data_IF_987747251149
#
_entry.id   IF_987747251149
#
_cell.length_a   1.000
_cell.length_b   1.000
_cell.length_c   1.000
_cell.angle_alpha   90.00
_cell.angle_beta   90.00
_cell.angle_gamma   90.00
#
_symmetry.space_group_name_H-M   'P 1'
#
loop_
_entity.id
_entity.type
_entity.pdbx_description
1 polymer ?
#
# COMPACT_ATOMS: atom_id res chain seq x y z
N UNK A 1 6.93 -45.16 12.16
CA UNK A 1 7.46 -43.46 12.43
C UNK A 1 8.25 -43.25 11.81
N UNK A 2 9.52 -43.67 11.25
CA UNK A 2 10.35 -42.48 10.44
C UNK A 2 9.80 -42.11 9.20
N UNK A 3 8.48 -42.97 8.44
CA UNK A 3 7.68 -42.42 7.29
C UNK A 3 7.17 -41.35 7.41
N UNK A 4 6.45 -40.63 8.85
CA UNK A 4 5.84 -39.92 9.02
C UNK A 4 6.15 -38.54 8.85
N UNK A 5 7.70 -38.80 9.54
CA UNK A 5 8.70 -37.41 9.97
C UNK A 5 9.10 -36.92 8.28
N UNK A 6 9.07 -37.73 7.31
CA UNK A 6 9.67 -37.77 6.27
C UNK A 6 8.23 -36.75 5.04
N UNK A 7 7.33 -37.64 5.64
CA UNK A 7 5.96 -36.58 4.77
C UNK A 7 5.66 -35.16 5.48
N UNK A 8 5.84 -35.08 6.53
CA UNK A 8 5.80 -33.65 7.10
C UNK A 8 6.49 -32.93 6.71
N UNK A 9 7.99 -32.96 6.98
CA UNK A 9 9.06 -32.74 6.59
C UNK A 9 9.03 -31.95 4.55
N UNK A 10 8.52 -32.86 4.19
CA UNK A 10 7.91 -32.47 2.56
C UNK A 10 6.75 -31.56 2.34
N UNK A 11 5.69 -32.05 3.10
CA UNK A 11 4.48 -30.69 3.11
C UNK A 11 4.88 -29.27 3.40
N UNK A 12 6.03 -29.30 4.79
CA UNK A 12 6.44 -28.29 5.04
C UNK A 12 7.46 -27.42 4.11
N UNK A 13 8.33 -27.90 3.50
CA UNK A 13 8.56 -27.63 2.09
C UNK A 13 7.49 -27.00 1.01
N UNK A 14 6.46 -27.46 1.21
CA UNK A 14 5.67 -26.78 -0.37
C UNK A 14 4.62 -25.69 0.36
N UNK A 15 4.79 -25.54 1.62
CA UNK A 15 3.98 -24.66 2.15
C UNK A 15 3.89 -22.92 1.37
N UNK A 16 4.00 -23.04 0.41
CA UNK A 16 4.01 -21.75 -0.17
C UNK A 16 2.89 -20.67 0.58
N UNK A 17 3.62 -19.72 0.93
CA UNK A 17 3.18 -18.16 1.84
C UNK A 17 2.31 -17.82 0.73
N UNK A 18 1.01 -18.55 1.05
CA UNK A 18 -0.57 -17.46 0.31
C UNK A 18 -0.23 -16.11 0.46
N UNK A 19 0.33 -15.11 0.01
CA UNK A 19 -0.05 -13.66 0.78
C UNK A 19 -1.53 -13.33 -0.24
N UNK A 20 -2.38 -13.06 0.71
CA UNK A 20 -3.51 -12.40 0.52
C UNK A 20 -2.99 -11.22 -0.30
N UNK A 21 -3.32 -10.30 -1.60
CA UNK A 21 -3.14 -9.25 -1.66
C UNK A 21 -4.39 -8.21 -1.07
N UNK A 22 -4.61 -7.01 -0.68
CA UNK A 22 -5.18 -6.10 0.02
C UNK A 22 -5.08 -4.91 -0.87
N UNK A 23 -6.57 -4.82 -1.83
CA UNK A 23 -7.21 -3.40 -1.97
C UNK A 23 -7.46 -2.59 -1.50
N UNK A 24 -6.93 -1.23 -1.23
CA UNK A 24 -7.59 -0.18 -0.28
C UNK A 24 -8.27 0.88 -1.25
N UNK A 25 -9.54 0.59 -1.09
CA UNK A 25 -10.52 1.83 -2.19
C UNK A 25 -10.45 2.97 -1.01
N UNK A 26 -10.63 4.14 -1.38
CA UNK A 26 -10.49 5.59 -0.96
C UNK A 26 -12.31 6.10 -1.43
N UNK A 27 -13.37 5.29 -2.10
CA UNK A 27 -14.51 5.25 -2.38
C UNK A 27 -15.73 5.93 -1.83
N UNK A 28 -15.27 5.35 -0.30
CA UNK A 28 -16.24 5.77 1.42
C UNK A 28 -15.20 6.04 2.28
N UNK A 29 -14.58 6.94 2.54
CA UNK A 29 -13.53 7.07 3.80
C UNK A 29 -14.75 7.66 5.24
N UNK A 30 -14.62 6.60 6.09
CA UNK A 30 -15.91 6.74 7.18
C UNK A 30 -15.60 8.51 7.88
N UNK A 31 -14.49 9.20 7.00
CA UNK A 31 -14.32 10.15 8.22
C UNK A 31 -14.62 11.84 7.09
N UNK A 32 -14.97 12.85 7.13
CA UNK A 32 -15.05 14.30 6.75
C UNK A 32 -13.93 14.17 5.52
N UNK A 33 -14.07 14.75 4.83
CA UNK A 33 -13.65 16.09 3.76
C UNK A 33 -12.10 16.62 4.39
N UNK A 34 -11.39 16.52 4.47
CA UNK A 34 -10.33 17.55 4.23
C UNK A 34 -9.76 16.89 6.02
N UNK A 35 -10.18 15.55 6.37
CA UNK A 35 -9.68 15.35 7.48
C UNK A 35 -8.35 14.61 7.24
N UNK A 36 -7.35 14.89 7.95
CA UNK A 36 -6.05 14.19 8.52
C UNK A 36 -5.99 12.96 8.75
N UNK A 37 -5.94 11.67 7.63
CA UNK A 37 -5.95 9.89 8.28
C UNK A 37 -5.00 9.57 8.90
N UNK A 38 -5.02 9.25 9.81
CA UNK A 38 -4.13 8.61 11.33
C UNK A 38 -4.03 7.26 10.98
N UNK A 39 -5.56 6.73 11.09
CA UNK A 39 -5.28 5.13 10.58
C UNK A 39 -6.40 4.78 9.63
N UNK A 40 -6.28 3.70 8.74
CA UNK A 40 -7.15 3.35 7.84
C UNK A 40 -6.77 1.90 7.04
N UNK A 41 -8.03 1.05 7.22
CA UNK A 41 -7.68 -0.21 6.35
C UNK A 41 -6.32 -1.01 7.21
N UNK A 42 -5.88 -0.63 8.14
CA UNK A 42 -5.36 -1.39 9.15
C UNK A 42 -3.97 -1.07 8.60
N UNK A 43 -3.72 0.08 8.34
CA UNK A 43 -2.70 1.36 7.83
C UNK A 43 -2.21 2.29 8.69
N UNK A 44 -1.48 2.64 9.00
CA UNK A 44 -0.98 4.18 10.40
C UNK A 44 -0.28 4.78 9.08
N UNK A 45 -1.13 6.13 8.26
CA UNK A 45 -1.00 6.85 7.73
C UNK A 45 -0.36 8.30 8.41
N UNK A 46 0.65 8.68 7.65
CA UNK A 46 1.21 10.01 8.12
C UNK A 46 1.26 11.22 7.07
N UNK A 47 0.73 12.46 7.29
CA UNK A 47 0.45 13.92 6.75
C UNK A 47 -0.70 13.42 5.05
N UNK A 48 -1.67 12.35 5.38
CA UNK A 48 -2.57 11.86 4.15
C UNK A 48 -3.90 13.08 4.47
N UNK A 49 -4.37 13.28 3.97
CA UNK A 49 -5.46 14.18 3.84
C UNK A 49 -6.84 14.14 2.85
N UNK A 50 -8.12 13.51 3.50
CA UNK A 50 -8.98 13.32 2.25
C UNK A 50 -9.51 14.40 1.65
N UNK A 51 -8.92 14.34 -0.10
CA UNK A 51 -9.33 15.49 -0.46
C UNK A 51 -10.28 16.36 -0.55
N UNK A 52 -10.64 17.92 -0.15
CA UNK A 52 -11.87 18.12 0.05
C UNK A 52 -12.81 18.42 -0.90
N UNK A 53 -12.32 18.49 -2.02
CA UNK A 53 -12.67 18.82 -3.61
C UNK A 53 -12.65 17.90 -4.87
N UNK A 54 -13.74 17.37 -5.41
CA UNK A 54 -13.42 16.47 -7.08
C UNK A 54 -12.22 17.29 -7.61
N UNK A 55 -11.48 17.23 -7.98
CA UNK A 55 -10.52 17.59 -8.81
C UNK A 55 -10.76 17.19 -10.24
N UNK A 56 -11.51 17.36 -11.15
CA UNK A 56 -11.66 17.10 -12.20
C UNK A 56 -10.65 16.98 -13.20
N UNK A 57 -10.31 15.13 -13.16
CA UNK A 57 -9.33 14.89 -13.74
C UNK A 57 -9.78 14.70 -15.15
N UNK A 58 -9.11 15.59 -16.39
CA UNK A 58 -9.52 15.47 -17.90
C UNK A 58 -8.91 14.17 -18.65
N UNK A 59 -9.90 13.17 -18.05
CA UNK A 59 -9.38 11.76 -19.28
C UNK A 59 -10.89 11.21 -19.44
N UNK A 60 -11.20 10.86 -19.98
CA UNK A 60 -12.13 9.68 -20.13
C UNK A 60 -12.36 8.49 -19.34
N UNK A 61 -11.78 8.48 -18.39
CA UNK A 61 -11.97 7.98 -16.80
C UNK A 61 -12.53 9.36 -16.33
N UNK A 62 -14.03 9.70 -16.96
CA UNK A 62 -15.16 10.12 -15.97
C UNK A 62 -15.45 9.55 -15.05
N UNK A 63 -15.14 10.21 -13.90
CA UNK A 63 -15.29 9.75 -12.45
C UNK A 63 -16.81 9.24 -12.33
N UNK A 64 -17.00 8.09 -12.41
CA UNK A 64 -18.20 7.21 -12.43
C UNK A 64 -18.00 6.01 -11.34
N UNK A 65 -16.99 6.04 -10.90
CA UNK A 65 -16.48 5.12 -9.75
C UNK A 65 -14.70 5.41 -9.01
N UNK A 66 -14.76 6.87 -8.91
CA UNK A 66 -14.13 7.29 -8.27
C UNK A 66 -14.80 7.87 -7.02
N UNK A 67 -15.21 7.69 -5.90
CA UNK A 67 -15.71 7.96 -4.86
C UNK A 67 -14.82 9.59 -4.38
N UNK A 68 -15.68 10.46 -4.44
CA UNK A 68 -14.87 11.53 -3.62
C UNK A 68 -14.05 10.73 -2.06
N UNK A 69 -13.11 11.16 -1.72
CA UNK A 69 -11.94 11.96 -2.80
C UNK A 69 -10.16 11.18 -2.67
N UNK A 70 -9.66 11.32 -3.46
CA UNK A 70 -8.59 10.99 -3.64
C UNK A 70 -7.34 11.29 -1.88
N UNK A 71 -6.64 11.12 -1.75
CA UNK A 71 -5.85 12.04 -0.98
C UNK A 71 -4.69 12.93 -1.46
N UNK A 72 -4.94 14.35 -0.92
CA UNK A 72 -3.76 15.66 -1.06
C UNK A 72 -2.82 15.97 0.27
N UNK A 73 -1.77 16.36 -0.20
CA UNK A 73 -0.93 16.90 0.47
C UNK A 73 -1.58 17.48 1.20
N UNK A 74 -1.22 18.22 2.56
CA UNK A 74 -1.15 19.45 3.67
C UNK A 74 0.00 20.20 3.27
N UNK A 75 -0.02 21.44 3.30
CA UNK A 75 0.66 22.07 2.23
C UNK A 75 2.02 22.29 2.70
N UNK A 76 2.03 22.05 3.67
CA UNK A 76 3.59 22.15 5.14
C UNK A 76 4.60 20.88 4.93
N UNK A 77 4.08 19.55 4.51
CA UNK A 77 5.07 18.52 4.20
C UNK A 77 5.64 17.81 3.11
N UNK A 78 7.03 17.68 3.54
CA UNK A 78 7.86 17.73 1.90
C UNK A 78 7.59 15.90 1.46
N UNK A 79 6.60 15.39 2.51
CA UNK A 79 6.40 13.73 2.10
C UNK A 79 5.08 13.78 2.61
N UNK A 80 4.79 12.36 1.95
CA UNK A 80 3.45 12.00 2.87
C UNK A 80 3.99 10.64 3.02
N UNK A 81 3.46 9.89 4.14
CA UNK A 81 3.58 8.29 4.19
C UNK A 81 2.75 7.37 4.68
N UNK A 82 2.99 6.02 4.78
CA UNK A 82 1.88 5.07 5.40
C UNK A 82 2.93 3.99 5.72
N UNK A 83 2.71 3.67 6.93
CA UNK A 83 3.28 2.05 7.35
C UNK A 83 2.15 1.12 7.78
N UNK A 84 2.55 -0.16 8.15
CA UNK A 84 2.15 -1.16 8.54
C UNK A 84 2.75 -1.75 9.70
N UNK A 85 1.96 -2.40 10.81
CA UNK A 85 2.24 -3.19 12.20
C UNK A 85 3.23 -4.21 11.39
N UNK A 86 3.74 -4.93 10.10
CA UNK A 86 4.17 -5.70 9.91
C UNK A 86 5.00 -5.83 8.52
N UNK A 87 5.63 -6.75 7.85
CA UNK A 87 6.19 -6.44 6.68
C UNK A 87 4.76 -6.73 5.40
N UNK A 88 4.87 -5.89 4.40
CA UNK A 88 3.98 -5.76 3.73
C UNK A 88 4.50 -6.09 2.10
N UNK A 89 4.13 -6.28 1.27
CA UNK A 89 4.77 -6.30 -0.12
C UNK A 89 4.00 -5.40 -0.89
N UNK A 90 4.17 -4.17 -1.40
CA UNK A 90 3.37 -3.16 -2.16
C UNK A 90 3.46 -3.52 -3.64
N UNK A 91 2.55 -3.12 -4.14
CA UNK A 91 2.36 -4.07 -5.83
C UNK A 91 1.89 -2.78 -6.64
N UNK A 92 1.50 -1.59 -6.20
CA UNK A 92 1.32 -0.46 -6.64
C UNK A 92 -0.11 0.46 -5.93
N UNK A 93 -0.21 1.66 -7.33
CA UNK A 93 -1.69 2.25 -6.72
C UNK A 93 -1.89 3.06 -7.65
N UNK A 94 -3.18 3.20 -7.94
CA UNK A 94 -3.11 4.33 -8.85
C UNK A 94 -3.33 6.21 -8.38
N UNK A 95 -1.84 6.55 -9.47
CA UNK A 95 -1.63 7.95 -8.84
C UNK A 95 -1.44 8.75 -10.09
N UNK A 96 -2.17 10.37 -9.61
CA UNK A 96 -1.75 11.38 -10.68
C UNK A 96 -1.47 12.60 -10.16
N UNK A 97 -1.32 13.09 -11.10
CA UNK A 97 -1.05 15.16 -10.25
C UNK A 97 -2.52 15.25 -10.09
N UNK A 98 -2.52 16.30 -8.85
CA UNK A 98 -3.73 17.04 -8.41
C UNK A 98 -3.10 18.71 -8.11
N UNK A 99 -3.71 18.86 -8.73
CA UNK A 99 -3.38 20.75 -8.70
C UNK A 99 -4.79 21.37 -8.03
N UNK A 100 -3.84 21.91 -6.83
CA UNK A 100 -5.46 22.84 -5.96
C UNK A 100 -5.76 23.82 -6.29
N UNK A 101 -5.12 24.61 -7.76
CA UNK A 101 -4.90 25.64 -7.73
C UNK A 101 -5.90 25.56 -9.24
N UNK A 102 -7.35 26.29 -9.36
CA UNK A 102 -8.25 26.42 -10.73
C UNK A 102 -7.62 26.38 -11.74
N UNK A 103 -7.79 25.31 -12.69
CA UNK A 103 -7.97 25.43 -14.09
C UNK A 103 -6.57 25.04 -14.92
N UNK A 104 -5.23 24.99 -14.50
CA UNK A 104 -4.31 24.86 -14.94
C UNK A 104 -3.68 23.35 -14.99
N UNK A 105 -3.80 22.49 -16.18
CA UNK A 105 -3.12 20.95 -15.70
C UNK A 105 -1.56 21.83 -15.67
N UNK A 106 -0.76 21.73 -14.69
CA UNK A 106 0.92 21.95 -14.69
C UNK A 106 1.33 20.52 -14.82
N UNK A 107 2.60 20.52 -15.57
CA UNK A 107 3.29 19.12 -16.20
C UNK A 107 4.25 19.24 -14.75
N UNK A 108 4.29 18.58 -13.52
CA UNK A 108 5.42 18.35 -13.17
C UNK A 108 6.97 18.39 -13.52
N UNK A 109 7.78 18.83 -13.16
CA UNK A 109 9.16 19.27 -13.84
C UNK A 109 10.07 18.47 -13.67
N UNK A 110 9.76 18.03 -12.07
CA UNK A 110 10.37 17.55 -11.22
C UNK A 110 9.46 16.08 -10.87
N UNK A 111 9.76 14.70 -11.18
CA UNK A 111 8.92 13.32 -10.76
C UNK A 111 8.67 13.43 -8.95
N UNK A 112 7.67 13.31 -8.88
CA UNK A 112 7.98 12.28 -7.01
C UNK A 112 8.75 11.15 -7.11
N UNK A 113 8.90 10.77 -6.20
CA UNK A 113 9.25 9.42 -5.72
C UNK A 113 8.66 8.62 -4.54
N UNK A 114 8.89 7.07 -5.04
CA UNK A 114 8.53 6.58 -3.26
C UNK A 114 9.89 6.04 -3.30
N UNK A 115 9.93 5.97 -1.31
CA UNK A 115 10.56 5.68 -0.97
C UNK A 115 10.43 4.09 0.57
N UNK A 116 10.97 3.01 0.05
CA UNK A 116 10.24 1.98 0.78
C UNK A 116 11.13 1.85 2.31
N UNK A 117 11.08 1.69 3.49
CA UNK A 117 11.70 1.14 4.35
C UNK A 117 11.14 -0.18 5.33
N UNK A 118 12.34 -0.71 5.81
CA UNK A 118 12.19 -1.56 6.96
C UNK A 118 12.57 -1.31 8.25
N UNK A 119 11.79 -1.53 8.97
CA UNK A 119 11.87 -0.04 10.64
C UNK A 119 12.90 0.69 10.28
N UNK A 120 14.31 1.36 10.49
CA UNK A 120 15.38 2.34 9.85
C UNK A 120 15.61 2.31 9.25
N UNK A 121 15.87 1.03 8.34
CA UNK A 121 16.75 1.28 6.67
C UNK A 121 16.07 1.36 5.63
N UNK A 122 16.19 1.66 4.37
CA UNK A 122 15.76 2.02 3.26
C UNK A 122 15.76 0.61 2.71
N UNK A 123 14.76 0.57 1.83
CA UNK A 123 15.27 -1.39 1.04
C UNK A 123 14.95 -0.31 -0.41
N UNK A 124 14.40 0.57 -0.54
CA UNK A 124 14.76 1.00 -1.69
C UNK A 124 14.19 2.02 -2.18
N UNK A 125 14.02 2.82 -3.71
CA UNK A 125 13.45 4.23 -3.77
C UNK A 125 13.58 3.97 -5.19
N UNK A 126 11.91 4.26 -5.84
CA UNK A 126 11.70 4.34 -7.21
C UNK A 126 11.13 5.85 -7.48
N UNK A 127 11.27 6.50 -8.49
CA UNK A 127 10.83 7.42 -9.03
C UNK A 127 8.93 7.02 -9.96
N UNK A 128 8.48 7.60 -9.51
CA UNK A 128 7.16 7.77 -10.06
C UNK A 128 6.72 8.29 -11.35
N UNK A 129 6.40 7.49 -12.60
CA UNK A 129 6.18 8.19 -13.56
C UNK A 129 4.64 8.65 -13.51
N UNK A 130 4.38 9.93 -13.16
CA UNK A 130 3.22 10.25 -12.75
C UNK A 130 2.79 11.11 -14.11
N UNK A 131 1.77 11.43 -14.47
CA UNK A 131 0.82 12.05 -15.00
C UNK A 131 -0.65 12.72 -14.58
N UNK A 132 -0.74 13.79 -15.26
CA UNK A 132 -2.50 14.50 -14.83
C UNK A 132 -3.62 13.86 -15.18
N UNK A 133 -3.37 12.58 -15.30
CA UNK A 133 -4.16 11.34 -15.81
C UNK A 133 -4.48 9.79 -14.83
N UNK A 134 -5.23 9.79 -14.20
CA UNK A 134 -5.15 8.38 -13.26
C UNK A 134 -4.04 7.38 -14.04
N UNK A 135 -3.12 6.66 -13.46
CA UNK A 135 -2.75 5.41 -13.90
C UNK A 135 -2.34 4.70 -12.94
N UNK A 136 -2.47 3.26 -12.82
CA UNK A 136 -1.87 2.53 -12.29
C UNK A 136 -0.28 2.34 -12.64
N UNK A 137 0.57 2.71 -11.41
CA UNK A 137 1.81 2.78 -10.90
C UNK A 137 2.08 1.77 -10.29
N UNK A 138 3.16 0.56 -10.94
CA UNK A 138 3.53 -0.70 -9.85
C UNK A 138 4.77 -0.37 -9.08
N UNK A 139 4.28 -0.46 -7.71
CA UNK A 139 5.95 0.23 -7.01
C UNK A 139 6.51 -1.54 -6.50
N UNK A 140 8.18 -1.55 -6.56
CA UNK A 140 8.42 -2.75 -6.44
C UNK A 140 10.04 -2.53 -6.07
N UNK A 141 10.30 -2.97 -4.62
CA UNK A 141 11.43 -2.94 -3.86
C UNK A 141 11.86 -4.37 -3.71
N UNK A 142 13.10 -4.34 -3.52
CA UNK A 142 14.15 -5.69 -3.52
C UNK A 142 13.50 -6.77 -2.53
N UNK A 143 13.07 -6.03 -1.54
CA UNK A 143 12.61 -6.62 -0.05
C UNK A 143 11.16 -6.49 0.09
N UNK A 144 10.68 -7.25 1.32
CA UNK A 144 9.61 -6.59 2.47
C UNK A 144 9.57 -5.08 2.91
N UNK A 145 8.59 -4.12 3.25
CA UNK A 145 8.67 -2.94 3.30
C UNK A 145 7.62 -2.86 5.19
N UNK A 146 7.80 -2.25 5.86
CA UNK A 146 7.13 -1.90 6.60
C UNK A 146 6.40 -0.29 6.91
N UNK A 147 7.19 0.81 6.19
CA UNK A 147 6.95 1.88 6.01
C UNK A 147 7.28 2.34 4.66
N UNK A 148 6.29 3.03 3.78
CA UNK A 148 6.73 3.78 2.49
C UNK A 148 6.09 5.09 2.36
N UNK A 149 7.38 6.01 2.21
CA UNK A 149 7.45 7.71 1.87
C UNK A 149 7.00 8.25 0.60
N UNK A 150 6.21 8.73 0.61
CA UNK A 150 6.45 9.46 -1.05
C UNK A 150 6.77 10.78 -1.13
N UNK A 151 7.53 10.94 -1.85
CA UNK A 151 8.15 12.67 -1.93
C UNK A 151 7.52 13.43 -2.94
N UNK A 152 7.27 14.84 -2.34
CA UNK A 152 6.46 15.86 -3.70
C UNK A 152 7.57 15.85 -4.85
N UNK A 153 6.71 15.95 -5.62
CA UNK A 153 7.15 16.50 -7.40
C UNK A 153 6.84 17.57 -7.26
N UNK A 154 7.84 18.85 -8.10
CA UNK A 154 7.55 20.07 -7.97
C UNK A 154 7.61 20.27 -9.62
N UNK A 155 6.68 21.47 -10.17
CA UNK A 155 6.34 22.18 -10.57
C UNK A 155 8.02 23.01 -11.60
N UNK A 156 7.94 23.78 -12.79
CA UNK A 156 8.97 24.29 -13.25
C UNK A 156 8.90 25.71 -12.62
N UNK A 157 8.17 25.74 -11.39
CA UNK A 157 8.39 27.15 -10.89
C UNK A 157 9.22 26.73 -9.49
N UNK A 158 9.35 25.16 -9.49
CA UNK A 158 9.88 24.98 -8.11
C UNK A 158 9.01 24.66 -7.09
N UNK A 159 7.51 25.02 -7.53
CA UNK A 159 6.51 24.80 -6.37
C UNK A 159 5.97 23.68 -6.51
N UNK A 160 5.33 23.17 -5.40
CA UNK A 160 5.14 21.62 -4.65
C UNK A 160 3.97 21.42 -5.26
N UNK A 161 3.90 20.34 -5.88
CA UNK A 161 2.59 19.43 -6.64
C UNK A 161 1.96 18.57 -6.02
N UNK A 162 1.16 18.31 -5.68
CA UNK A 162 0.17 17.26 -5.10
C UNK A 162 -0.15 16.14 -5.71
N UNK A 163 0.75 15.27 -5.11
CA UNK A 163 0.12 13.73 -5.52
C UNK A 163 -1.25 13.47 -4.98
N UNK A 164 -2.15 12.67 -5.56
CA UNK A 164 -3.13 11.80 -5.34
C UNK A 164 -3.12 10.56 -6.12
N UNK A 165 -4.01 9.43 -4.84
CA UNK A 165 -3.84 8.18 -4.71
C UNK A 165 -5.12 7.10 -4.83
N UNK A 166 -5.04 6.29 -5.37
CA UNK A 166 -6.38 5.33 -5.21
C UNK A 166 -5.66 3.83 -5.47
N UNK A 167 -6.80 2.71 -4.93
CA UNK A 167 -6.53 1.42 -4.84
C UNK A 167 -5.33 1.50 -4.61
N UNK A 168 -4.65 1.65 -3.44
CA UNK A 168 -3.53 0.77 -3.13
C UNK A 168 -3.50 -0.06 -2.81
N UNK A 169 -2.61 -1.27 -3.45
CA UNK A 169 -2.76 -2.54 -3.35
C UNK A 169 -1.35 -3.09 -2.96
N UNK A 170 -1.32 -3.82 -1.56
CA UNK A 170 -0.75 -4.61 -0.94
C UNK A 170 -1.19 -5.59 -0.71
N UNK A 171 0.38 -6.77 -0.05
CA UNK A 171 0.22 -8.05 -0.01
C UNK A 171 1.05 -8.17 1.41
N UNK A 172 0.41 -9.25 2.58
CA UNK A 172 1.11 -9.16 4.13
C UNK A 172 2.04 -10.28 3.53
N UNK A 173 3.10 -9.73 4.19
CA UNK A 173 3.96 -11.55 4.16
C UNK A 173 4.16 -11.68 5.60
N UNK A 174 3.69 -13.21 5.84
CA UNK A 174 3.06 -13.91 7.08
C UNK A 174 4.78 -13.69 7.60
N UNK A 175 4.93 -13.40 9.00
CA UNK A 175 5.94 -13.61 10.08
C UNK A 175 6.13 -14.74 9.57
N UNK A 176 7.53 -15.87 9.58
CA UNK A 176 7.88 -16.65 10.01
C UNK A 176 7.44 -17.51 10.96
N UNK A 177 7.00 -17.34 11.99
CA UNK A 177 6.82 -17.85 13.19
C UNK A 177 5.38 -18.26 13.57
N UNK A 178 4.12 -17.69 12.43
CA UNK A 178 3.13 -17.56 12.30
C UNK A 178 2.87 -18.90 11.80
N UNK A 179 3.25 -19.05 11.03
CA UNK A 179 3.51 -20.11 9.57
C UNK A 179 4.08 -21.14 10.28
N UNK A 180 4.85 -21.09 11.34
CA UNK A 180 5.30 -22.31 12.02
C UNK A 180 4.36 -22.42 12.79
N UNK A 181 3.84 -21.79 13.66
CA UNK A 181 3.03 -21.92 14.95
C UNK A 181 1.95 -22.69 14.45
N UNK A 182 1.17 -22.12 13.10
CA UNK A 182 0.01 -22.46 12.77
C UNK A 182 0.48 -24.17 12.25
N UNK A 183 1.36 -24.14 11.27
CA UNK A 183 1.20 -25.65 10.72
C UNK A 183 1.74 -27.04 12.29
N UNK A 184 1.80 -26.29 13.74
CA UNK A 184 2.22 -26.71 14.74
C UNK A 184 0.57 -27.20 15.19
N UNK A 185 0.21 -26.31 15.11
CA UNK A 185 -0.99 -26.22 15.29
C UNK A 185 -2.33 -27.32 14.96
N UNK A 186 -1.88 -27.44 13.74
CA UNK A 186 -2.96 -27.97 12.14
C UNK A 186 -2.26 -29.81 12.64
N UNK A 187 -0.61 -29.57 12.62
CA UNK A 187 -0.38 -31.15 13.45
C UNK A 187 -0.80 -31.81 14.44
N UNK A 188 -1.37 -30.87 15.28
CA UNK A 188 -1.81 -31.10 16.69
C UNK A 188 -2.95 -31.62 17.23
N UNK A 189 -3.70 -30.60 16.20
CA UNK A 189 -5.31 -31.00 15.61
C UNK A 189 -5.56 -32.56 14.67
N UNK A 190 -4.91 -32.74 14.03
CA UNK A 190 -4.73 -34.04 13.83
C UNK A 190 -4.51 -34.90 14.34
N UNK A 191 -3.76 -35.16 14.83
CA UNK A 191 -3.13 -36.02 16.16
C UNK A 191 -4.24 -36.58 17.24
N UNK A 192 -4.97 -35.44 17.62
CA UNK A 192 -5.82 -35.38 18.56
C UNK A 192 -7.23 -35.85 17.87
N UNK A 193 -7.46 -35.70 16.72
CA UNK A 193 -8.91 -36.46 15.76
C UNK A 193 -8.15 -37.94 15.70
N UNK A 194 -6.97 -38.30 15.55
CA UNK A 194 -6.68 -39.52 15.19
C UNK A 194 -7.03 -40.51 16.40
N UNK A 195 -6.39 -39.75 18.25
CA UNK A 195 -6.97 -40.25 19.37
C UNK A 195 -8.39 -40.64 19.80
N UNK A 196 -9.04 -39.77 18.95
CA UNK A 196 -10.81 -40.27 19.39
C UNK A 196 -11.31 -40.75 18.16
N UNK A 197 -10.89 -41.63 17.41
CA UNK A 197 -11.47 -42.20 16.29
C UNK A 197 -11.06 -43.87 16.71
N UNK A 198 -10.41 -43.93 17.96
CA UNK A 198 -9.23 -45.47 18.07
C UNK A 198 -10.22 -45.67 19.47
#
# INVERSE_FOLDING_TARGET
MKNVFLICSLLALTAGSVSASVTVDFENPPLPLGTILTDYAGLSWGNFQIAATQSPASGSYAAKSIGMPPFSYPADTPYVDFSSVGPVKVEGAHFWYTLWRAGDIISADSPGSVTGYLGTGVVGSQILPMSGTPSFISISFPGAVDRIEFTRPTDWNGRDVNISMDDLTYSVIPTPGALLLSSIGMCLLGWMRRRKIL
#
